data_IF_455997071473
#
_entry.id   IF_455997071473
#
_cell.length_a   1.000
_cell.length_b   1.000
_cell.length_c   1.000
_cell.angle_alpha   90.00
_cell.angle_beta   90.00
_cell.angle_gamma   90.00
#
_symmetry.space_group_name_H-M   'P 1'
#
loop_
_entity.id
_entity.type
_entity.pdbx_description
1 polymer ?
#
# COMPACT_ATOMS: atom_id res chain seq x y z
N UNK A 1 -17.74 34.94 25.58
CA UNK A 1 -19.29 33.90 26.26
C UNK A 1 -19.77 33.81 25.38
N UNK A 2 -19.33 32.56 24.53
CA UNK A 2 -20.27 31.99 23.41
C UNK A 2 -21.85 32.09 23.64
N UNK A 3 -22.32 32.30 22.99
CA UNK A 3 -23.99 32.53 23.10
C UNK A 3 -24.68 31.24 23.53
N UNK A 4 -24.19 29.84 22.67
CA UNK A 4 -24.48 28.85 22.76
C UNK A 4 -23.91 28.05 24.13
N UNK A 5 -23.45 28.43 25.13
CA UNK A 5 -23.23 27.77 26.59
C UNK A 5 -24.10 28.38 27.78
N UNK A 6 -25.07 27.40 27.89
CA UNK A 6 -26.51 28.02 29.24
C UNK A 6 -25.16 26.70 30.36
N UNK A 7 -24.91 28.20 31.36
CA UNK A 7 -24.09 27.69 32.71
C UNK A 7 -24.97 26.42 33.31
N UNK A 8 -24.85 25.52 33.69
CA UNK A 8 -25.14 24.19 34.53
C UNK A 8 -25.40 23.13 34.09
N UNK A 9 -25.12 22.61 32.74
CA UNK A 9 -24.74 21.51 32.38
C UNK A 9 -23.50 21.02 32.65
N UNK A 10 -23.88 20.02 33.56
CA UNK A 10 -22.95 18.75 33.78
C UNK A 10 -22.79 17.69 32.69
N UNK A 11 -24.00 17.62 31.79
CA UNK A 11 -23.77 16.53 30.92
C UNK A 11 -24.52 17.07 29.51
N UNK A 12 -23.70 16.37 28.39
CA UNK A 12 -24.35 16.91 27.55
C UNK A 12 -24.08 15.74 26.30
N UNK A 13 -25.59 15.45 25.04
CA UNK A 13 -25.75 14.50 24.06
C UNK A 13 -24.75 14.73 23.24
N UNK A 14 -23.80 14.00 22.82
CA UNK A 14 -23.42 14.10 21.59
C UNK A 14 -22.92 13.56 20.61
N UNK A 15 -22.50 13.70 19.64
CA UNK A 15 -22.23 12.54 18.59
C UNK A 15 -21.12 12.42 17.60
N UNK A 16 -20.48 11.54 17.34
CA UNK A 16 -19.06 11.33 16.81
C UNK A 16 -18.39 9.84 16.97
N UNK A 17 -17.08 9.55 16.18
CA UNK A 17 -16.08 8.55 16.43
C UNK A 17 -15.27 9.44 17.81
N UNK A 18 -15.48 10.78 17.98
CA UNK A 18 -14.81 11.06 19.44
C UNK A 18 -15.06 10.43 20.25
N UNK A 19 -16.63 10.44 20.36
CA UNK A 19 -17.50 9.37 21.39
C UNK A 19 -17.68 7.91 21.49
N UNK A 20 -16.71 6.94 20.87
CA UNK A 20 -16.94 5.21 20.07
C UNK A 20 -15.17 5.88 20.84
N UNK A 21 -14.58 6.09 19.93
CA UNK A 21 -13.14 6.02 20.84
C UNK A 21 -12.86 5.76 22.62
N UNK A 22 -13.63 6.78 23.82
CA UNK A 22 -13.07 6.55 24.67
C UNK A 22 -14.06 5.27 25.33
N UNK A 23 -15.03 4.54 24.89
CA UNK A 23 -15.36 3.14 25.38
C UNK A 23 -14.63 2.19 24.78
N UNK A 24 -14.22 2.17 23.62
CA UNK A 24 -12.80 1.12 23.70
C UNK A 24 -11.74 1.01 24.24
N UNK A 25 -11.20 2.38 24.51
CA UNK A 25 -10.32 2.93 25.71
C UNK A 25 -10.71 2.19 27.44
N UNK A 26 -11.91 2.47 27.24
CA UNK A 26 -12.18 2.57 28.84
C UNK A 26 -12.55 0.32 29.04
N UNK A 27 -12.68 -0.28 27.73
CA UNK A 27 -12.88 -1.83 27.64
C UNK A 27 -11.12 -2.04 27.27
N UNK A 28 -10.75 -1.57 27.09
CA UNK A 28 -8.56 -1.87 26.92
C UNK A 28 -8.54 -2.13 28.36
N UNK A 29 -8.46 -0.88 29.23
CA UNK A 29 -7.99 -0.47 30.67
C UNK A 29 -8.54 -1.87 31.37
N UNK A 30 -10.08 -1.79 31.37
CA UNK A 30 -10.34 -3.26 32.07
C UNK A 30 -9.62 -4.72 31.73
N UNK A 31 -9.38 -4.60 30.26
CA UNK A 31 -8.68 -6.12 29.49
C UNK A 31 -7.45 -6.25 30.33
N UNK A 32 -6.97 -4.95 30.60
CA UNK A 32 -5.04 -4.67 31.09
C UNK A 32 -5.77 -5.08 32.44
N UNK A 33 -6.70 -5.03 33.18
CA UNK A 33 -6.12 -4.67 34.88
C UNK A 33 -6.84 -6.61 34.92
N UNK A 34 -7.50 -7.41 33.90
CA UNK A 34 -7.81 -9.05 33.76
C UNK A 34 -6.57 -9.43 33.48
N UNK A 35 -5.91 -8.98 32.55
CA UNK A 35 -4.39 -9.59 31.96
C UNK A 35 -3.87 -8.31 31.46
N UNK A 36 -2.85 -8.54 33.14
CA UNK A 36 -1.51 -7.07 33.30
C UNK A 36 -0.21 -7.56 32.42
N UNK A 37 -0.15 -8.68 32.04
CA UNK A 37 0.80 -9.29 31.24
C UNK A 37 0.60 -9.38 29.66
N UNK A 38 -0.80 -9.19 29.14
CA UNK A 38 -0.77 -9.05 27.64
C UNK A 38 -0.27 -7.85 26.99
N UNK A 39 0.36 -8.09 25.70
CA UNK A 39 0.43 -7.16 25.13
C UNK A 39 -0.24 -5.93 24.43
N UNK A 40 -0.46 -4.81 23.58
CA UNK A 40 -1.76 -4.16 23.32
C UNK A 40 -1.90 -4.62 22.32
N UNK A 41 -1.26 -5.37 21.24
CA UNK A 41 -1.72 -6.35 19.94
C UNK A 41 -2.88 -7.93 20.70
N UNK A 42 -2.48 -8.21 21.81
CA UNK A 42 -3.20 -9.13 22.14
C UNK A 42 -4.65 -8.87 22.41
N UNK A 43 -4.97 -8.04 22.98
CA UNK A 43 -5.82 -7.16 23.77
C UNK A 43 -6.92 -6.13 22.43
N UNK A 44 -5.91 -5.58 21.68
CA UNK A 44 -6.56 -5.40 20.28
C UNK A 44 -7.25 -6.71 19.45
N UNK A 45 -7.13 -8.02 19.61
CA UNK A 45 -7.34 -9.05 19.04
C UNK A 45 -8.63 -9.22 19.87
N UNK A 46 -8.02 -9.55 20.80
CA UNK A 46 -9.41 -9.88 21.73
C UNK A 46 -11.21 -9.54 21.78
N UNK A 47 -10.44 -7.99 21.91
CA UNK A 47 -11.93 -7.02 21.53
C UNK A 47 -12.06 -7.25 20.11
N UNK A 48 -11.33 -7.50 18.78
CA UNK A 48 -11.60 -7.88 17.78
C UNK A 48 -12.07 -9.17 17.52
N UNK A 49 -11.54 -10.02 17.79
CA UNK A 49 -12.04 -11.72 17.41
C UNK A 49 -13.69 -12.29 18.29
N UNK A 50 -13.98 -11.10 19.13
CA UNK A 50 -15.16 -11.07 19.90
C UNK A 50 -15.90 -10.41 19.80
N UNK A 51 -16.28 -9.34 18.88
CA UNK A 51 -16.76 -8.42 18.02
C UNK A 51 -18.30 -9.15 17.56
N UNK A 52 -19.30 -8.67 17.71
CA UNK A 52 -20.32 -8.91 16.96
C UNK A 52 -20.27 -8.49 15.77
N UNK A 53 -20.71 -9.40 14.40
CA UNK A 53 -20.74 -9.06 13.55
C UNK A 53 -22.07 -8.08 12.61
N UNK A 54 -23.04 -8.44 13.40
CA UNK A 54 -24.10 -8.39 13.03
C UNK A 54 -24.56 -7.00 13.55
N UNK A 55 -23.92 -5.84 12.39
CA UNK A 55 -24.29 -4.41 12.17
C UNK A 55 -24.68 -3.83 11.08
N UNK A 56 -25.38 -2.80 11.62
CA UNK A 56 -26.55 -2.58 10.19
C UNK A 56 -25.64 -1.17 10.06
N UNK A 57 -25.86 -0.72 8.89
CA UNK A 57 -25.08 0.41 7.85
C UNK A 57 -25.77 1.74 8.23
N UNK A 58 -25.40 2.67 7.91
CA UNK A 58 -26.04 3.90 7.95
C UNK A 58 -27.31 4.08 7.50
N UNK A 59 -28.04 3.53 6.67
CA UNK A 59 -29.17 3.18 5.90
C UNK A 59 -30.02 2.73 6.99
N UNK A 60 -29.40 1.97 8.30
CA UNK A 60 -30.28 1.18 8.91
C UNK A 60 -31.37 -0.11 8.47
N UNK A 61 -30.74 -0.26 7.47
CA UNK A 61 -31.10 -1.95 6.68
C UNK A 61 -29.96 -2.71 6.07
N UNK A 62 -28.80 -2.42 5.65
CA UNK A 62 -28.42 -2.87 5.42
C UNK A 62 -26.97 -3.08 5.97
N UNK A 63 -26.65 -4.37 6.08
CA UNK A 63 -25.79 -5.00 7.06
C UNK A 63 -24.45 -4.06 6.42
N UNK A 64 -23.59 -3.52 7.80
CA UNK A 64 -22.18 -2.77 7.55
C UNK A 64 -21.67 -3.72 6.96
N UNK A 65 -20.67 -3.42 6.14
CA UNK A 65 -19.18 -3.61 5.45
C UNK A 65 -18.31 -3.36 6.50
N UNK A 66 -16.86 -4.56 6.34
CA UNK A 66 -15.72 -4.27 6.98
C UNK A 66 -15.37 -2.99 6.97
N UNK A 67 -15.01 -2.42 6.26
CA UNK A 67 -14.32 -0.61 5.78
C UNK A 67 -15.71 -0.18 6.82
N UNK A 68 -16.70 -0.49 7.18
CA UNK A 68 -17.50 0.75 7.87
C UNK A 68 -17.17 0.29 8.95
N UNK A 69 -17.41 -0.94 10.09
CA UNK A 69 -17.28 -1.75 11.39
C UNK A 69 -16.34 -2.53 11.41
N UNK A 70 -15.28 -2.47 10.63
CA UNK A 70 -13.82 -3.47 11.46
C UNK A 70 -14.51 -4.86 11.55
N UNK A 71 -14.10 -4.86 12.40
CA UNK A 71 -14.16 -6.72 12.83
C UNK A 71 -16.36 -7.07 13.81
N UNK A 72 -16.79 -5.67 13.79
CA UNK A 72 -18.06 -5.65 14.32
C UNK A 72 -17.98 -4.79 15.68
N UNK A 73 -19.49 -4.71 16.27
CA UNK A 73 -19.40 -3.81 17.46
C UNK A 73 -18.89 -4.63 18.68
N UNK A 74 -18.84 -3.72 19.84
CA UNK A 74 -17.81 -4.56 20.69
C UNK A 74 -18.85 -5.41 21.92
N UNK A 75 -18.52 -6.69 21.48
CA UNK A 75 -19.68 -7.49 22.64
C UNK A 75 -18.65 -7.59 24.21
N UNK A 76 -18.43 -6.47 25.32
CA UNK A 76 -17.70 -6.96 26.33
C UNK A 76 -17.90 -8.44 26.96
N UNK A 77 -19.16 -8.64 27.09
CA UNK A 77 -19.69 -10.27 27.66
C UNK A 77 -18.82 -9.83 29.47
N UNK A 78 -19.14 -11.37 29.91
CA UNK A 78 -18.28 -11.19 31.63
C UNK A 78 -17.76 -11.62 31.32
N UNK A 79 -16.00 -11.30 32.29
CA UNK A 79 -15.26 -11.46 32.73
C UNK A 79 -14.69 -13.28 32.81
N UNK A 80 -15.49 -13.56 33.25
CA UNK A 80 -16.01 -15.24 33.24
C UNK A 80 -16.53 -15.88 32.62
N UNK A 81 -16.94 -15.45 31.07
CA UNK A 81 -17.52 -16.07 30.06
C UNK A 81 -16.62 -16.47 29.23
N UNK A 82 -16.13 -17.60 28.88
CA UNK A 82 -15.80 -18.44 27.86
C UNK A 82 -16.06 -17.96 26.33
N UNK A 83 -15.32 -17.19 25.62
CA UNK A 83 -15.26 -16.30 24.15
C UNK A 83 -15.90 -15.16 24.55
N UNK A 84 -15.88 -14.58 25.52
CA UNK A 84 -16.29 -12.88 26.06
C UNK A 84 -14.43 -12.34 25.81
N UNK A 85 -14.67 -10.86 25.81
CA UNK A 85 -13.09 -10.25 25.42
C UNK A 85 -12.22 -10.05 26.40
N UNK A 86 -12.53 -10.63 27.43
CA UNK A 86 -11.69 -11.46 28.93
C UNK A 86 -11.60 -12.72 28.67
N UNK A 87 -12.02 -13.39 27.78
CA UNK A 87 -11.75 -14.84 27.49
C UNK A 87 -11.95 -15.10 26.44
N UNK A 88 -10.94 -14.88 25.09
CA UNK A 88 -10.90 -15.09 23.54
C UNK A 88 -10.80 -16.10 23.60
N UNK A 89 -9.92 -16.82 24.29
CA UNK A 89 -9.73 -18.51 23.68
C UNK A 89 -8.42 -18.57 22.88
N UNK A 90 -8.37 -17.97 21.60
CA UNK A 90 -7.64 -17.43 20.99
C UNK A 90 -7.09 -15.55 20.40
N UNK A 91 -5.86 -15.49 20.65
CA UNK A 91 -5.26 -14.14 20.48
C UNK A 91 -4.31 -13.91 18.92
N UNK A 92 -4.49 -13.13 18.51
CA UNK A 92 -3.28 -12.46 17.96
C UNK A 92 -2.31 -11.37 17.94
N UNK A 93 -1.16 -12.03 18.52
CA UNK A 93 -0.23 -11.17 19.05
C UNK A 93 0.97 -10.70 17.86
N UNK A 94 1.41 -9.65 18.17
CA UNK A 94 2.06 -8.26 17.36
C UNK A 94 3.04 -7.31 17.78
N UNK A 95 4.59 -7.44 17.78
CA UNK A 95 5.68 -6.92 18.81
C UNK A 95 5.98 -5.49 17.69
N UNK A 96 6.71 -4.97 18.42
CA UNK A 96 7.44 -3.43 17.49
C UNK A 96 8.00 -3.85 16.06
N UNK A 97 8.67 -5.06 16.48
CA UNK A 97 9.57 -5.57 15.52
C UNK A 97 8.62 -5.86 14.16
N UNK A 98 7.56 -6.71 13.79
CA UNK A 98 6.34 -6.28 13.42
C UNK A 98 5.72 -5.40 12.81
N UNK A 99 5.66 -4.34 13.70
CA UNK A 99 5.06 -3.30 12.88
C UNK A 99 6.37 -2.74 12.44
N UNK A 100 7.72 -2.58 12.53
CA UNK A 100 8.55 -2.03 11.86
C UNK A 100 8.89 -3.04 10.58
N UNK A 101 8.96 -4.35 10.44
CA UNK A 101 8.57 -5.03 9.22
C UNK A 101 7.35 -4.56 8.42
N UNK A 102 5.91 -4.40 9.05
CA UNK A 102 4.89 -3.91 8.14
C UNK A 102 5.59 -2.46 7.43
N UNK A 103 6.35 -1.64 8.06
CA UNK A 103 6.97 -0.46 7.65
C UNK A 103 7.53 -0.38 6.47
N UNK A 104 8.63 -1.91 6.44
CA UNK A 104 9.84 -1.95 5.66
C UNK A 104 8.77 -2.47 4.19
N UNK A 105 7.51 -3.09 4.18
CA UNK A 105 6.49 -4.01 3.30
C UNK A 105 6.19 -2.69 2.19
N UNK A 106 5.87 -1.54 3.16
CA UNK A 106 4.85 -0.79 2.44
C UNK A 106 5.82 0.38 2.17
N UNK A 107 7.25 0.28 2.46
CA UNK A 107 8.30 1.74 1.78
C UNK A 107 8.20 2.28 2.12
N UNK A 108 7.85 2.52 3.81
CA UNK A 108 8.06 4.12 4.59
C UNK A 108 9.61 4.56 4.65
N UNK A 109 9.91 6.15 4.46
CA UNK A 109 11.41 6.46 4.62
C UNK A 109 11.42 6.59 6.37
N UNK A 110 10.41 6.56 7.00
CA UNK A 110 10.64 6.47 8.57
C UNK A 110 12.02 5.01 9.05
N UNK A 111 11.92 4.19 7.65
CA UNK A 111 12.72 2.90 8.22
C UNK A 111 13.50 2.65 6.83
N UNK A 112 14.85 2.67 7.59
CA UNK A 112 16.14 2.10 6.10
C UNK A 112 16.31 0.95 5.44
N UNK A 113 16.74 0.76 4.50
CA UNK A 113 16.71 -0.21 3.92
C UNK A 113 17.71 -0.99 4.41
N UNK A 114 18.52 -0.90 5.32
CA UNK A 114 19.78 -1.77 6.34
C UNK A 114 18.91 -2.53 7.31
N UNK A 115 17.75 -1.67 8.40
CA UNK A 115 17.08 -2.28 9.07
C UNK A 115 15.54 -2.92 8.52
N UNK A 116 15.57 -3.03 7.42
CA UNK A 116 14.72 -3.75 6.91
C UNK A 116 15.84 -4.86 6.60
N UNK A 117 16.76 -5.26 6.00
CA UNK A 117 17.56 -6.33 5.75
C UNK A 117 18.18 -7.12 6.98
N UNK A 118 18.10 -6.26 8.12
CA UNK A 118 18.41 -7.17 9.38
C UNK A 118 16.87 -7.69 9.83
N UNK A 119 15.78 -6.91 9.58
CA UNK A 119 14.65 -7.64 10.54
C UNK A 119 14.39 -9.24 9.33
N UNK A 120 14.52 -9.10 8.52
CA UNK A 120 14.33 -9.95 7.48
C UNK A 120 15.59 -11.33 7.98
N UNK A 121 16.98 -11.13 8.31
CA UNK A 121 17.57 -11.61 8.94
C UNK A 121 17.48 -12.56 9.92
N UNK A 122 16.73 -12.08 10.73
CA UNK A 122 16.34 -12.29 12.06
C UNK A 122 14.98 -12.86 12.00
N UNK A 123 14.11 -13.57 10.92
CA UNK A 123 13.23 -14.22 10.64
C UNK A 123 11.35 -13.28 11.03
N UNK A 124 11.62 -11.58 10.98
CA UNK A 124 10.61 -10.89 11.44
C UNK A 124 10.10 -10.39 9.30
N UNK A 125 8.61 -11.26 9.59
CA UNK A 125 7.98 -10.94 7.75
C UNK A 125 8.18 -9.26 8.10
N UNK A 126 8.49 -9.19 6.36
CA UNK A 126 8.52 -7.43 6.27
C UNK A 126 7.25 -7.53 4.64
N UNK A 127 7.11 -8.52 4.47
CA UNK A 127 5.74 -8.61 3.40
C UNK A 127 4.36 -7.85 4.48
N UNK A 128 3.66 -6.69 4.31
CA UNK A 128 2.93 -6.47 4.91
C UNK A 128 1.51 -7.16 5.39
N UNK A 129 1.47 -7.97 4.05
CA UNK A 129 -0.06 -8.91 4.18
C UNK A 129 0.23 -9.82 5.75
N UNK A 130 1.37 -10.07 5.98
CA UNK A 130 1.82 -10.89 7.17
C UNK A 130 1.57 -10.12 8.22
N UNK A 131 1.28 -8.66 8.29
CA UNK A 131 1.56 -8.56 10.09
C UNK A 131 -0.02 -9.18 10.66
N UNK A 132 0.31 -10.18 11.71
CA UNK A 132 -0.24 -10.91 12.28
C UNK A 132 -1.68 -9.95 13.03
N UNK A 133 -2.40 -9.05 12.57
CA UNK A 133 -3.82 -9.15 12.95
C UNK A 133 -4.81 -9.83 12.66
N UNK A 134 -5.44 -9.99 13.51
CA UNK A 134 -7.26 -10.30 13.54
C UNK A 134 -8.20 -10.12 12.59
N UNK A 135 -7.29 -9.81 11.48
CA UNK A 135 -8.10 -9.13 9.62
C UNK A 135 -7.39 -9.49 8.93
N UNK A 136 -8.11 -9.83 7.63
CA UNK A 136 -7.19 -9.81 6.61
C UNK A 136 -7.57 -9.03 5.16
N UNK A 137 -6.76 -8.08 4.64
CA UNK A 137 -7.18 -7.11 3.54
C UNK A 137 -6.33 -7.08 2.50
N UNK A 138 -6.50 -7.58 1.37
CA UNK A 138 -5.68 -7.24 0.10
C UNK A 138 -6.03 -6.48 -0.74
N UNK A 139 -6.02 -5.73 -1.34
CA UNK A 139 -6.38 -4.52 -2.03
C UNK A 139 -6.31 -4.67 -3.55
N UNK A 140 -5.26 -5.79 -4.02
CA UNK A 140 -5.16 -5.66 -5.51
C UNK A 140 -4.98 -7.33 -5.48
N UNK A 141 -6.04 -8.36 -5.91
CA UNK A 141 -6.17 -9.48 -6.04
C UNK A 141 -5.63 -10.19 -7.43
N UNK A 142 -4.95 -10.06 -8.26
CA UNK A 142 -5.29 -10.75 -9.64
C UNK A 142 -5.23 -12.25 -9.60
N UNK A 143 -4.34 -13.14 -8.86
CA UNK A 143 -4.04 -14.24 -9.00
C UNK A 143 -4.64 -15.06 -7.70
N UNK A 144 -3.91 -15.15 -6.85
CA UNK A 144 -3.62 -15.82 -5.39
C UNK A 144 -2.58 -15.31 -4.69
N UNK A 145 -3.06 -14.96 -3.39
CA UNK A 145 -1.76 -14.28 -2.32
C UNK A 145 -2.26 -15.35 -0.99
N UNK A 146 -1.10 -15.67 -0.51
CA UNK A 146 -1.19 -16.55 1.08
C UNK A 146 -0.38 -15.43 1.55
N UNK A 147 -1.35 -15.79 2.81
CA UNK A 147 -1.07 -14.55 4.15
C UNK A 147 -0.68 -15.69 5.54
N UNK A 148 -0.06 -15.71 5.93
CA UNK A 148 0.50 -16.16 7.31
C UNK A 148 -0.33 -15.49 8.81
N UNK A 149 -0.64 -16.42 9.11
CA UNK A 149 -1.46 -15.64 10.60
C UNK A 149 -0.41 -16.67 11.56
N UNK A 150 -0.53 -16.16 13.11
CA UNK A 150 -0.05 -16.97 14.16
C UNK A 150 -1.13 -16.85 15.26
N UNK A 151 -1.70 -17.61 15.55
CA UNK A 151 -2.52 -17.17 16.83
C UNK A 151 -2.07 -18.25 18.47
N UNK A 152 -2.21 -17.44 19.49
CA UNK A 152 -1.74 -18.21 21.00
C UNK A 152 -2.63 -18.52 21.23
N UNK A 153 -2.59 -19.41 21.94
CA UNK A 153 -4.29 -19.87 23.43
C UNK A 153 -3.54 -19.04 24.34
N UNK A 154 -5.03 -18.25 25.01
CA UNK A 154 -4.77 -18.31 26.18
C UNK A 154 -6.06 -18.74 27.12
N UNK A 155 -6.81 -19.32 26.44
CA UNK A 155 -7.53 -20.65 26.93
C UNK A 155 -7.02 -21.52 28.27
N UNK A 156 -7.53 -22.13 29.79
CA UNK A 156 -6.72 -22.76 30.14
C UNK A 156 -6.65 -24.12 30.06
N UNK A 157 -7.37 -24.91 29.20
CA UNK A 157 -7.36 -25.92 28.85
C UNK A 157 -6.77 -26.32 27.44
N UNK A 158 -6.22 -27.13 27.26
CA UNK A 158 -6.17 -27.81 26.00
C UNK A 158 -7.17 -27.76 24.84
N UNK A 159 -7.51 -26.90 23.71
CA UNK A 159 -8.59 -27.14 22.86
C UNK A 159 -7.88 -27.20 21.19
N UNK A 160 -8.75 -28.11 20.61
CA UNK A 160 -8.77 -28.83 19.29
C UNK A 160 -9.58 -27.22 18.99
N UNK A 161 -9.26 -26.62 18.20
CA UNK A 161 -10.14 -25.20 17.07
C UNK A 161 -10.31 -26.13 15.76
N UNK A 162 -11.26 -25.69 15.20
CA UNK A 162 -11.56 -26.12 13.67
C UNK A 162 -11.84 -24.51 13.28
N UNK A 163 -11.32 -24.65 11.61
CA UNK A 163 -11.29 -23.37 11.10
C UNK A 163 -12.83 -23.00 10.58
N UNK A 164 -13.80 -22.58 10.26
CA UNK A 164 -15.12 -22.21 8.94
C UNK A 164 -14.29 -21.02 8.15
N UNK A 165 -14.99 -21.18 7.06
CA UNK A 165 -14.55 -19.91 6.55
C UNK A 165 -15.28 -19.46 5.44
N UNK A 166 -15.71 -18.56 5.55
CA UNK A 166 -17.25 -17.60 4.55
C UNK A 166 -16.29 -16.94 3.62
N UNK A 167 -16.57 -17.55 2.71
CA UNK A 167 -15.49 -17.23 1.52
C UNK A 167 -16.30 -15.57 0.42
N UNK A 168 -15.18 -14.52 0.42
CA UNK A 168 -15.63 -13.24 0.04
C UNK A 168 -16.24 -13.77 -1.49
N UNK A 169 -17.13 -13.18 -1.99
CA UNK A 169 -17.62 -13.83 -3.25
C UNK A 169 -16.47 -13.01 -4.34
N UNK A 170 -16.47 -14.53 -5.23
CA UNK A 170 -15.54 -13.82 -6.41
C UNK A 170 -14.36 -14.75 -6.30
N UNK A 171 -13.94 -15.30 -4.83
CA UNK A 171 -12.79 -15.44 -4.50
C UNK A 171 -13.16 -17.01 -3.37
N UNK A 172 -12.02 -17.68 -3.43
CA UNK A 172 -12.00 -18.79 -2.99
C UNK A 172 -10.83 -18.96 -1.73
N UNK A 173 -10.32 -19.57 -0.56
CA UNK A 173 -10.35 -18.95 1.05
C UNK A 173 -9.65 -20.77 0.78
N UNK A 174 -8.60 -20.87 1.36
CA UNK A 174 -8.31 -22.29 1.89
C UNK A 174 -7.18 -21.74 3.18
N UNK A 175 -7.50 -22.71 4.02
CA UNK A 175 -6.86 -22.67 5.19
C UNK A 175 -5.90 -23.59 5.82
N UNK A 176 -4.39 -23.70 6.05
CA UNK A 176 -3.97 -25.02 6.06
C UNK A 176 -3.07 -24.29 7.21
N UNK A 177 -2.71 -25.64 8.32
CA UNK A 177 -3.69 -26.41 8.70
C UNK A 177 -5.36 -25.94 8.93
N UNK A 178 -6.28 -26.69 8.48
CA UNK A 178 -7.63 -26.64 8.90
C UNK A 178 -8.02 -26.66 10.52
N UNK A 179 -7.18 -27.45 11.48
CA UNK A 179 -7.35 -27.88 12.45
C UNK A 179 -6.12 -27.09 13.41
N UNK A 180 -6.40 -26.82 14.81
CA UNK A 180 -5.28 -26.62 15.45
C UNK A 180 -5.25 -27.01 17.00
N UNK A 181 -4.72 -28.10 17.72
CA UNK A 181 -4.94 -28.14 18.61
C UNK A 181 -3.73 -27.97 19.96
N UNK A 182 -4.00 -26.67 20.92
CA UNK A 182 -3.20 -26.09 21.38
C UNK A 182 -3.44 -26.03 23.19
N UNK A 183 -2.19 -26.17 23.50
CA UNK A 183 -2.17 -26.37 24.71
C UNK A 183 -2.02 -24.73 25.53
N UNK A 184 -2.43 -24.40 27.05
CA UNK A 184 -2.38 -23.20 27.29
C UNK A 184 -1.01 -22.54 26.91
N UNK A 185 -0.83 -21.22 26.39
CA UNK A 185 -0.03 -20.61 25.95
C UNK A 185 0.99 -20.92 24.36
N UNK A 186 -0.03 -21.93 24.36
CA UNK A 186 0.65 -22.44 23.10
C UNK A 186 0.24 -22.12 21.61
N UNK A 187 1.28 -21.49 20.75
CA UNK A 187 1.41 -20.58 19.83
C UNK A 187 0.84 -21.96 18.31
N UNK A 188 0.26 -21.56 17.29
CA UNK A 188 0.27 -21.85 16.21
C UNK A 188 0.31 -21.42 15.12
N UNK A 189 1.03 -21.20 13.58
CA UNK A 189 1.06 -20.55 12.47
C UNK A 189 0.09 -21.45 11.26
N UNK A 190 -0.50 -20.52 10.95
CA UNK A 190 -1.40 -21.29 9.59
C UNK A 190 -1.45 -20.49 8.32
N UNK A 191 -1.72 -20.73 7.08
CA UNK A 191 -1.46 -20.11 6.34
C UNK A 191 -3.13 -19.87 5.83
N UNK A 192 -3.25 -18.81 5.23
CA UNK A 192 -4.56 -18.60 4.39
C UNK A 192 -4.07 -17.77 2.78
N UNK A 193 -4.52 -19.01 1.91
CA UNK A 193 -4.19 -18.37 0.23
C UNK A 193 -5.85 -18.42 -0.31
N UNK A 194 -5.31 -16.88 -0.41
CA UNK A 194 -6.88 -16.31 -1.28
C UNK A 194 -6.72 -16.34 -2.55
N UNK A 195 -7.55 -16.96 -3.59
CA UNK A 195 -7.43 -17.11 -4.71
C UNK A 195 -8.67 -16.59 -5.89
N UNK A 196 -8.46 -15.91 -6.37
CA UNK A 196 -9.37 -15.03 -7.48
C UNK A 196 -9.87 -16.09 -8.14
N UNK A 197 -11.51 -16.35 -8.19
CA UNK A 197 -11.93 -17.64 -9.38
C UNK A 197 -12.94 -16.81 -10.39
N UNK A 198 -12.80 -15.32 -10.74
CA UNK A 198 -12.74 -14.86 -11.85
C UNK A 198 -14.21 -14.49 -12.27
N UNK A 199 -14.94 -14.70 -10.80
CA UNK A 199 -16.32 -14.58 -10.54
C UNK A 199 -17.00 -12.76 -10.53
N UNK A 200 -15.65 -12.54 -9.28
CA UNK A 200 -15.84 -11.29 -9.06
C UNK A 200 -15.45 -10.31 -10.03
N UNK A 201 -16.28 -9.21 -9.60
CA UNK A 201 -15.77 -8.01 -10.29
C UNK A 201 -14.50 -7.41 -10.40
N UNK A 202 -13.79 -7.01 -11.27
CA UNK A 202 -12.35 -6.19 -11.01
C UNK A 202 -12.58 -4.83 -10.37
N UNK A 203 -11.40 -4.38 -9.16
CA UNK A 203 -11.70 -3.09 -8.79
C UNK A 203 -12.71 -3.04 -7.86
N UNK A 204 -13.60 -4.44 -7.42
CA UNK A 204 -14.56 -4.11 -6.49
C UNK A 204 -14.09 -4.72 -5.53
N UNK A 205 -14.76 -4.20 -3.88
CA UNK A 205 -14.36 -4.94 -2.77
C UNK A 205 -15.56 -6.07 -2.45
N UNK A 206 -15.05 -7.33 -1.65
CA UNK A 206 -16.16 -8.60 -1.21
C UNK A 206 -15.45 -8.39 -0.08
N UNK A 207 -16.35 -9.22 0.67
CA UNK A 207 -16.01 -9.37 1.42
C UNK A 207 -16.36 -10.68 2.38
N UNK A 208 -15.83 -11.18 3.39
CA UNK A 208 -16.37 -12.41 3.99
C UNK A 208 -15.25 -12.72 5.63
N UNK A 209 -15.28 -13.84 5.76
CA UNK A 209 -14.59 -14.10 7.52
C UNK A 209 -13.87 -15.33 7.47
N UNK A 210 -12.74 -15.97 8.57
CA UNK A 210 -12.48 -16.76 9.08
C UNK A 210 -12.55 -16.94 10.23
N UNK A 211 -13.11 -17.84 10.81
CA UNK A 211 -13.47 -18.17 12.17
C UNK A 211 -12.90 -19.82 12.75
N UNK A 212 -12.16 -19.56 13.76
CA UNK A 212 -11.52 -20.45 14.52
C UNK A 212 -12.46 -20.81 15.84
N UNK A 213 -13.29 -21.84 15.71
CA UNK A 213 -14.45 -22.68 16.71
C UNK A 213 -13.43 -23.44 17.99
N UNK A 214 -13.82 -23.39 19.02
CA UNK A 214 -13.78 -24.79 20.13
C UNK A 214 -14.71 -24.62 21.06
N UNK A 215 -15.59 -25.35 21.38
CA UNK A 215 -16.75 -25.67 22.52
C UNK A 215 -17.65 -24.10 22.46
N UNK A 216 -17.59 -23.40 23.43
CA UNK A 216 -17.44 -22.15 23.57
C UNK A 216 -16.89 -20.50 22.98
N UNK A 217 -15.73 -21.25 22.69
CA UNK A 217 -14.89 -19.80 22.15
C UNK A 217 -15.47 -20.02 20.92
N UNK A 218 -15.63 -18.55 19.99
CA UNK A 218 -15.01 -18.29 18.66
C UNK A 218 -14.13 -17.25 18.41
N UNK A 219 -13.16 -17.09 17.43
CA UNK A 219 -12.19 -16.47 17.35
C UNK A 219 -12.39 -15.81 16.12
N UNK A 220 -12.88 -14.62 15.21
CA UNK A 220 -13.40 -14.38 13.94
C UNK A 220 -13.07 -13.17 13.45
N UNK A 221 -12.11 -13.35 12.06
CA UNK A 221 -11.48 -12.41 11.38
C UNK A 221 -12.56 -11.95 10.32
N UNK A 222 -12.37 -10.76 9.94
CA UNK A 222 -12.95 -10.30 8.75
C UNK A 222 -11.89 -10.86 7.66
N UNK A 223 -12.33 -10.52 6.43
CA UNK A 223 -11.56 -10.73 5.25
C UNK A 223 -12.21 -10.00 4.10
N UNK A 224 -10.94 -9.11 3.27
CA UNK A 224 -11.91 -7.65 2.81
C UNK A 224 -10.98 -7.74 1.18
N UNK A 225 -11.08 -8.67 0.20
CA UNK A 225 -10.29 -8.76 -1.12
C UNK A 225 -11.22 -7.91 -2.15
N UNK A 226 -9.90 -7.08 -2.77
CA UNK A 226 -10.37 -6.45 -4.45
C UNK A 226 -9.69 -7.08 -5.07
N UNK A 227 -10.13 -7.11 -6.26
CA UNK A 227 -9.39 -8.00 -7.19
C UNK A 227 -8.96 -6.58 -8.21
N UNK A 228 -7.77 -7.45 -9.05
CA UNK A 228 -7.26 -6.45 -9.92
C UNK A 228 -6.68 -7.19 -10.95
N UNK A 229 -7.11 -6.53 -12.46
CA UNK A 229 -6.89 -6.65 -13.92
C UNK A 229 -5.56 -7.54 -14.00
N UNK A 230 -4.75 -6.63 -13.47
CA UNK A 230 -3.09 -7.57 -13.73
C UNK A 230 -2.45 -6.81 -12.38
N UNK A 231 -1.32 -7.87 -11.89
CA UNK A 231 -0.71 -7.67 -10.77
C UNK A 231 1.14 -7.65 -11.96
N UNK A 232 1.67 -6.45 -11.82
CA UNK A 232 2.87 -5.96 -12.22
C UNK A 232 3.33 -5.04 -11.72
N UNK A 233 4.90 -5.30 -11.47
CA UNK A 233 5.88 -4.33 -10.61
C UNK A 233 5.19 -2.78 -11.50
N UNK A 234 5.33 -1.75 -10.85
CA UNK A 234 5.48 -0.80 -11.41
C UNK A 234 6.65 -0.24 -12.32
N UNK A 235 7.49 -0.42 -11.58
CA UNK A 235 9.38 -0.16 -12.34
C UNK A 235 9.76 -1.88 -12.59
N UNK A 236 10.82 -1.80 -13.70
CA UNK A 236 11.73 -2.72 -13.81
C UNK A 236 13.05 -1.89 -14.60
N UNK A 237 14.05 -2.50 -14.12
CA UNK A 237 15.35 -1.54 -13.97
C UNK A 237 16.46 -2.59 -14.76
N UNK A 238 17.21 -1.96 -16.19
CA UNK A 238 18.21 -2.69 -16.44
C UNK A 238 19.61 -1.36 -16.82
N UNK A 239 20.42 -2.00 -17.66
CA UNK A 239 21.53 -1.04 -17.86
C UNK A 239 22.11 -1.05 -19.04
N UNK A 240 22.97 -0.70 -19.07
CA UNK A 240 23.92 -0.46 -21.06
C UNK A 240 23.55 -0.58 -21.95
N UNK A 241 23.92 -0.17 -23.36
CA UNK A 241 23.44 0.49 -24.66
C UNK A 241 23.01 -0.72 -25.17
N UNK A 242 22.87 -1.86 -24.83
CA UNK A 242 21.54 -2.98 -25.11
C UNK A 242 21.89 -3.89 -24.04
N UNK A 243 20.21 -4.63 -24.00
CA UNK A 243 19.60 -5.38 -22.71
C UNK A 243 18.60 -6.03 -23.33
N UNK A 244 18.57 -7.13 -22.15
CA UNK A 244 16.91 -7.35 -22.24
C UNK A 244 16.21 -7.66 -20.69
N UNK A 245 15.24 -7.93 -20.38
CA UNK A 245 14.61 -8.08 -19.30
C UNK A 245 13.13 -8.71 -19.22
N UNK A 246 12.74 -9.20 -18.27
CA UNK A 246 11.20 -10.24 -18.07
C UNK A 246 10.64 -9.47 -16.73
N UNK A 247 9.62 -8.58 -17.54
CA UNK A 247 8.40 -7.91 -16.86
C UNK A 247 7.46 -9.51 -16.08
N UNK A 248 7.51 -9.96 -15.18
CA UNK A 248 6.81 -10.55 -14.43
C UNK A 248 5.31 -10.38 -14.43
N UNK A 249 4.07 -10.91 -14.83
CA UNK A 249 2.49 -10.46 -14.87
C UNK A 249 1.82 -11.64 -14.45
N UNK A 250 1.06 -11.19 -13.57
CA UNK A 250 0.17 -12.02 -13.28
C UNK A 250 -1.61 -11.55 -13.77
N UNK A 251 -2.54 -12.15 -14.10
CA UNK A 251 -4.00 -12.12 -14.49
C UNK A 251 -4.81 -12.34 -13.37
N UNK A 252 -5.90 -11.32 -13.38
CA UNK A 252 -6.70 -11.17 -12.62
C UNK A 252 -8.44 -11.89 -13.62
N UNK A 253 -8.09 -11.59 -14.63
CA UNK A 253 -9.19 -11.72 -15.52
C UNK A 253 -8.72 -12.91 -16.49
N UNK A 254 -10.02 -13.31 -17.35
CA UNK A 254 -9.40 -13.97 -18.71
C UNK A 254 -10.09 -13.20 -20.04
N UNK A 255 -9.35 -12.86 -20.94
CA UNK A 255 -9.54 -12.44 -22.00
C UNK A 255 -8.38 -12.06 -23.03
N UNK A 256 -8.64 -10.62 -23.87
CA UNK A 256 -7.82 -10.67 -24.69
C UNK A 256 -6.72 -9.89 -23.69
N UNK A 257 -5.05 -9.63 -24.07
CA UNK A 257 -4.07 -9.35 -23.83
C UNK A 257 -3.07 -8.99 -24.67
N UNK A 258 -2.49 -7.41 -24.59
CA UNK A 258 -1.50 -7.21 -25.22
C UNK A 258 -0.14 -6.16 -24.25
N UNK A 259 0.77 -6.51 -24.66
CA UNK A 259 1.99 -5.57 -24.15
C UNK A 259 2.57 -4.73 -25.11
N UNK A 260 2.48 -3.06 -24.66
CA UNK A 260 2.95 -2.40 -25.91
C UNK A 260 4.17 -1.76 -25.59
N UNK A 261 5.79 -1.49 -26.09
CA UNK A 261 6.42 -0.70 -25.67
C UNK A 261 6.04 0.28 -26.47
N UNK A 262 6.54 1.72 -25.21
CA UNK A 262 7.10 3.05 -25.48
C UNK A 262 8.22 3.83 -25.23
N UNK A 263 8.58 4.59 -26.07
CA UNK A 263 10.22 4.94 -26.13
C UNK A 263 10.94 4.39 -26.52
N UNK A 264 12.50 4.49 -25.54
CA UNK A 264 13.31 4.90 -24.90
C UNK A 264 13.07 6.16 -24.77
N UNK A 265 13.09 7.00 -24.12
CA UNK A 265 13.09 8.42 -24.00
C UNK A 265 15.11 8.39 -23.22
N UNK A 266 15.73 9.40 -23.81
CA UNK A 266 16.81 9.73 -22.96
C UNK A 266 16.47 11.09 -21.99
N UNK A 267 17.19 11.19 -21.30
CA UNK A 267 16.87 12.39 -19.95
C UNK A 267 17.64 13.40 -20.58
N UNK A 268 16.69 14.25 -20.36
CA UNK A 268 17.29 15.75 -20.88
C UNK A 268 17.77 16.24 -19.14
N UNK A 269 18.82 16.66 -19.08
CA UNK A 269 19.27 17.41 -17.74
C UNK A 269 19.34 18.90 -18.22
N UNK A 270 18.25 19.62 -16.97
CA UNK A 270 18.60 20.86 -16.47
C UNK A 270 19.25 21.46 -15.59
N UNK A 271 20.88 22.05 -15.77
CA UNK A 271 21.41 22.42 -14.49
C UNK A 271 21.11 23.74 -14.31
N UNK A 272 20.57 24.35 -12.94
CA UNK A 272 20.74 25.24 -12.65
C UNK A 272 20.43 26.12 -11.05
N UNK A 273 20.23 26.88 -10.47
CA UNK A 273 20.58 27.38 -8.87
C UNK A 273 19.17 27.98 -8.76
N UNK A 274 18.54 26.98 -7.13
CA UNK A 274 17.78 27.78 -6.82
C UNK A 274 18.22 28.50 -4.79
N UNK A 275 17.48 29.57 -4.92
CA UNK A 275 17.60 30.13 -3.37
C UNK A 275 16.87 29.47 -2.86
N UNK A 276 17.47 29.97 -1.35
CA UNK A 276 16.53 29.67 -0.26
C UNK A 276 15.37 30.50 0.37
N UNK A 277 13.94 29.81 0.37
CA UNK A 277 12.75 30.01 0.57
C UNK A 277 12.94 30.42 2.39
N UNK A 278 12.73 31.54 2.66
CA UNK A 278 12.63 31.64 4.48
C UNK A 278 11.61 31.37 5.10
N UNK A 279 10.73 31.22 4.86
CA UNK A 279 9.69 30.19 5.04
C UNK A 279 8.65 29.50 5.33
N UNK A 280 9.86 28.46 4.17
CA UNK A 280 9.73 27.03 3.63
C UNK A 280 8.15 26.86 3.59
N UNK A 281 7.55 27.95 2.10
CA UNK A 281 5.90 27.14 2.04
C UNK A 281 6.09 27.71 0.70
N UNK A 282 6.00 26.80 -0.42
CA UNK A 282 5.78 26.79 -1.73
C UNK A 282 4.64 27.91 -2.02
N UNK A 283 5.14 28.68 -2.75
CA UNK A 283 4.26 29.65 -3.28
C UNK A 283 4.95 29.92 -4.82
N UNK A 284 4.08 29.90 -5.95
CA UNK A 284 4.80 29.99 -7.19
C UNK A 284 4.97 31.26 -7.61
N UNK A 285 4.81 32.61 -6.94
CA UNK A 285 4.38 33.97 -6.94
C UNK A 285 5.72 34.85 -5.92
N UNK A 286 6.91 34.30 -5.06
CA UNK A 286 7.61 34.43 -4.40
C UNK A 286 9.09 35.17 -5.11
N UNK A 287 9.39 34.25 -5.53
CA UNK A 287 10.31 34.30 -6.37
C UNK A 287 11.49 33.06 -5.51
N UNK A 288 11.04 32.16 -4.73
CA UNK A 288 11.78 30.80 -4.37
C UNK A 288 11.95 29.77 -5.01
N UNK A 289 11.12 29.83 -5.92
CA UNK A 289 10.73 28.29 -7.03
C UNK A 289 11.05 28.84 -8.28
N UNK A 290 12.15 28.06 -9.41
CA UNK A 290 12.93 27.87 -10.28
C UNK A 290 10.98 27.37 -11.71
N UNK A 291 10.71 27.82 -12.14
CA UNK A 291 9.80 27.04 -13.34
C UNK A 291 10.47 26.80 -14.61
N UNK A 292 9.96 25.58 -14.91
CA UNK A 292 10.92 24.58 -16.38
C UNK A 292 8.78 24.53 -17.20
N UNK A 293 8.75 24.88 -18.24
CA UNK A 293 8.34 24.21 -19.09
C UNK A 293 8.24 23.66 -19.92
N UNK A 294 7.19 22.46 -20.24
CA UNK A 294 7.52 20.73 -21.25
C UNK A 294 6.17 20.70 -21.92
N UNK A 295 6.19 20.71 -23.48
CA UNK A 295 5.16 20.30 -23.92
C UNK A 295 5.39 18.74 -24.02
N UNK A 296 4.06 18.26 -23.34
CA UNK A 296 4.09 16.57 -23.28
C UNK A 296 2.69 16.52 -24.46
N UNK A 297 3.01 17.48 -25.35
CA UNK A 297 1.82 16.61 -26.79
C UNK A 297 1.99 15.21 -27.24
N UNK A 298 1.12 14.30 -27.03
CA UNK A 298 1.84 12.61 -27.55
C UNK A 298 2.37 11.88 -26.74
N UNK A 299 3.42 12.70 -25.37
CA UNK A 299 3.77 11.74 -24.37
C UNK A 299 2.41 11.16 -24.12
N UNK A 300 3.58 9.73 -23.72
CA UNK A 300 2.63 8.35 -22.93
C UNK A 300 2.76 8.74 -21.27
N UNK A 301 4.04 8.75 -21.02
CA UNK A 301 4.58 9.22 -19.43
C UNK A 301 5.66 10.32 -19.33
N UNK A 302 5.44 11.29 -18.26
CA UNK A 302 6.68 12.38 -18.30
C UNK A 302 6.65 11.64 -16.82
N UNK A 303 8.21 11.88 -16.39
CA UNK A 303 8.92 11.76 -15.44
C UNK A 303 9.71 13.05 -15.13
N UNK A 304 9.82 12.99 -13.82
CA UNK A 304 10.54 14.51 -13.73
C UNK A 304 11.65 13.80 -12.10
N UNK A 305 12.59 14.24 -12.28
CA UNK A 305 13.64 13.64 -10.78
C UNK A 305 14.74 14.53 -10.60
N UNK A 306 14.92 14.29 -9.16
CA UNK A 306 15.87 15.20 -8.37
C UNK A 306 16.53 14.03 -7.59
N UNK A 307 17.29 13.25 -8.30
CA UNK A 307 17.99 12.18 -7.14
C UNK A 307 18.72 12.88 -6.11
N UNK A 308 19.80 12.35 -5.25
CA UNK A 308 20.28 13.25 -4.11
C UNK A 308 21.79 13.06 -4.83
N UNK A 309 22.31 12.54 -5.83
CA UNK A 309 23.66 13.19 -6.73
C UNK A 309 23.69 14.16 -7.93
N UNK A 310 21.98 14.72 -7.70
CA UNK A 310 21.86 16.19 -8.09
C UNK A 310 22.53 17.37 -7.51
N UNK A 311 22.80 17.37 -6.56
CA UNK A 311 23.54 18.18 -5.48
C UNK A 311 24.34 18.08 -4.78
N UNK A 312 25.26 18.83 -4.10
CA UNK A 312 26.78 18.70 -3.47
C UNK A 312 26.58 18.34 -2.41
N UNK A 313 25.63 18.61 -1.54
CA UNK A 313 25.69 17.72 -0.14
C UNK A 313 24.32 17.48 0.01
N UNK A 314 23.73 16.78 -0.24
CA UNK A 314 22.56 16.06 -0.50
C UNK A 314 21.84 15.59 1.35
N UNK A 315 22.93 15.29 2.14
CA UNK A 315 22.59 15.93 4.04
C UNK A 315 22.04 17.10 3.96
N UNK A 316 21.97 18.08 3.65
CA UNK A 316 21.93 19.95 3.78
C UNK A 316 20.93 20.21 3.10
N UNK A 317 20.83 19.83 1.38
CA UNK A 317 20.07 20.23 0.70
C UNK A 317 18.53 19.22 0.73
N UNK A 318 17.46 20.52 0.80
CA UNK A 318 15.78 19.70 0.69
C UNK A 318 15.60 20.84 -0.74
N UNK A 319 15.29 19.68 -1.84
CA UNK A 319 14.56 20.49 -2.41
C UNK A 319 13.00 19.68 -2.57
N UNK A 320 12.38 20.49 -3.30
CA UNK A 320 10.76 19.94 -3.75
C UNK A 320 10.14 20.39 -5.26
N UNK A 321 9.63 19.38 -5.55
CA UNK A 321 9.07 19.66 -6.69
C UNK A 321 7.78 19.79 -6.99
N UNK A 322 7.13 20.53 -7.54
CA UNK A 322 5.72 20.87 -8.04
C UNK A 322 5.71 20.59 -9.09
N UNK A 323 4.77 19.75 -9.60
CA UNK A 323 4.24 19.88 -11.42
C UNK A 323 2.60 20.40 -11.49
N UNK A 324 2.49 21.49 -12.18
CA UNK A 324 1.44 21.86 -12.28
C UNK A 324 1.05 21.69 -14.27
N UNK A 325 -0.39 21.35 -14.27
CA UNK A 325 -1.00 21.19 -15.63
C UNK A 325 -1.47 22.22 -16.24
N UNK A 326 -1.67 22.34 -17.61
CA UNK A 326 -1.74 22.72 -18.76
C UNK A 326 -3.59 24.12 -18.09
N UNK A 327 -3.96 23.87 -16.96
CA UNK A 327 -4.66 24.59 -16.34
C UNK A 327 -4.06 25.89 -15.48
N UNK A 328 -2.59 25.34 -15.36
CA UNK A 328 -1.99 26.13 -14.07
C UNK A 328 -2.31 25.22 -12.70
N UNK A 329 -3.07 24.36 -12.47
CA UNK A 329 -3.10 23.35 -11.10
C UNK A 329 -2.13 22.86 -10.97
N UNK A 330 -1.78 22.64 -9.59
CA UNK A 330 -0.92 22.13 -9.02
C UNK A 330 -1.37 20.35 -9.00
N UNK A 331 -0.89 19.37 -9.65
CA UNK A 331 -1.41 18.45 -9.48
C UNK A 331 -0.73 17.16 -9.14
N UNK A 332 0.51 17.40 -9.02
CA UNK A 332 1.43 16.22 -8.08
C UNK A 332 2.39 16.91 -7.94
N UNK A 333 3.02 15.99 -6.89
CA UNK A 333 4.38 16.85 -6.28
C UNK A 333 5.06 15.68 -5.18
N UNK A 334 6.70 15.86 -5.57
CA UNK A 334 7.29 15.36 -4.64
C UNK A 334 7.64 16.15 -3.30
N UNK A 335 7.93 16.00 -1.71
CA UNK A 335 8.14 16.95 -0.77
C UNK A 335 9.19 15.40 0.13
N UNK A 336 9.70 15.09 -0.38
CA UNK A 336 10.62 14.05 0.07
C UNK A 336 11.51 15.06 0.79
N UNK A 337 12.10 14.60 2.55
CA UNK A 337 13.09 15.18 3.24
C UNK A 337 14.15 14.92 2.42
N UNK A 338 14.73 16.09 1.53
CA UNK A 338 16.02 16.03 0.98
C UNK A 338 15.78 16.26 -0.67
N UNK A 339 17.12 15.97 -1.46
CA UNK A 339 17.03 15.54 -2.91
C UNK A 339 16.50 14.52 -3.46
N UNK A 340 15.32 13.22 -3.50
CA UNK A 340 15.15 12.27 -3.71
C UNK A 340 13.72 12.48 -4.09
N UNK A 341 13.54 13.45 -5.34
CA UNK A 341 12.36 13.71 -5.25
C UNK A 341 11.67 12.99 -7.05
N UNK A 342 11.01 12.43 -7.08
CA UNK A 342 10.45 11.95 -8.38
C UNK A 342 9.02 12.00 -8.34
N UNK A 343 8.69 12.49 -9.68
CA UNK A 343 6.99 12.51 -10.26
C UNK A 343 7.00 12.09 -11.27
N UNK A 344 5.98 11.41 -11.00
CA UNK A 344 5.84 10.32 -12.17
C UNK A 344 4.39 10.72 -13.09
N UNK A 345 3.91 11.16 -14.15
CA UNK A 345 2.61 11.69 -14.75
C UNK A 345 2.00 10.57 -16.03
N UNK A 346 1.58 9.27 -15.60
CA UNK A 346 1.28 8.44 -16.62
C UNK A 346 0.04 9.43 -17.72
N UNK A 347 0.03 9.10 -18.81
CA UNK A 347 -0.68 9.34 -19.65
C UNK A 347 -1.14 11.09 -19.64
N UNK A 348 -0.11 11.95 -19.51
CA UNK A 348 -0.16 13.44 -19.71
C UNK A 348 -1.40 14.28 -20.16
N UNK A 349 -2.10 15.20 -19.99
CA UNK A 349 -3.02 15.22 -20.54
C UNK A 349 -2.43 16.28 -21.78
N UNK A 350 -2.71 16.11 -22.86
CA UNK A 350 -1.52 17.39 -23.80
C UNK A 350 -1.71 18.66 -23.67
N UNK A 351 -0.87 19.15 -23.94
CA UNK A 351 -0.13 20.46 -23.62
C UNK A 351 1.24 21.21 -22.73
N UNK A 352 1.02 22.69 -22.31
CA UNK A 352 1.96 22.93 -21.92
C UNK A 352 2.00 22.74 -20.16
N UNK A 353 2.86 21.96 -19.35
CA UNK A 353 3.40 21.81 -18.15
C UNK A 353 4.09 22.28 -17.70
N UNK A 354 4.01 23.11 -16.75
CA UNK A 354 5.13 23.23 -15.74
C UNK A 354 5.50 22.42 -14.16
N UNK A 355 6.84 23.13 -14.40
CA UNK A 355 7.30 21.99 -12.90
C UNK A 355 8.35 22.72 -12.27
N UNK A 356 7.63 23.30 -11.33
CA UNK A 356 8.70 24.07 -10.56
C UNK A 356 9.50 23.21 -9.47
N UNK A 357 10.96 23.65 -9.32
CA UNK A 357 11.41 23.07 -8.22
C UNK A 357 11.99 24.42 -7.06
N UNK A 358 11.54 23.73 -5.53
CA UNK A 358 11.21 24.75 -4.41
C UNK A 358 12.71 24.64 -3.72
N UNK A 359 13.36 25.76 -3.40
CA UNK A 359 14.62 25.96 -2.48
C UNK A 359 14.07 25.53 -1.25
N UNK A 360 13.41 24.45 -0.34
CA UNK A 360 12.95 24.42 0.74
C UNK A 360 13.98 24.76 1.77
N UNK A 361 15.06 24.09 1.81
CA UNK A 361 16.50 24.18 2.22
C UNK A 361 17.88 24.05 0.93
N UNK A 362 18.46 24.99 1.29
CA UNK A 362 19.70 24.91 0.53
C UNK A 362 20.92 25.25 0.81
N UNK A 363 21.17 24.80 2.36
CA UNK A 363 22.23 24.59 3.13
C UNK A 363 23.12 26.18 2.99
N UNK A 364 22.21 27.40 2.80
CA UNK A 364 23.60 28.42 2.02
C UNK A 364 22.30 29.21 2.09
N UNK A 365 22.63 30.56 1.04
CA UNK A 365 21.59 31.41 0.28
C UNK A 365 21.21 30.85 -0.95
N UNK A 366 21.85 29.40 -2.14
CA UNK A 366 20.90 28.80 -2.67
C UNK A 366 21.58 28.10 -2.60
N UNK A 367 21.16 26.75 -3.88
CA UNK A 367 21.43 25.49 -3.82
C UNK A 367 21.62 25.01 -5.75
N UNK A 368 23.12 24.86 -6.01
CA UNK A 368 22.80 24.33 -7.42
C UNK A 368 22.14 22.68 -7.46
N UNK A 369 21.46 22.59 -8.76
CA UNK A 369 20.63 21.04 -8.84
C UNK A 369 20.79 20.93 -10.43
N UNK A 370 20.95 19.63 -10.72
CA UNK A 370 20.54 19.05 -11.86
C UNK A 370 19.37 18.13 -11.98
N UNK A 371 17.94 19.06 -12.50
CA UNK A 371 17.15 18.11 -13.09
C UNK A 371 16.87 16.99 -13.85
N UNK A 372 16.18 16.16 -14.21
CA UNK A 372 16.53 15.14 -15.04
C UNK A 372 14.76 15.22 -15.19
N UNK A 373 14.83 15.21 -16.70
CA UNK A 373 13.30 15.02 -17.07
C UNK A 373 13.36 13.83 -18.32
N UNK A 374 12.25 13.35 -18.40
CA UNK A 374 11.79 12.15 -19.55
C UNK A 374 10.66 12.66 -19.97
N UNK A 375 10.74 13.21 -21.15
CA UNK A 375 8.88 12.88 -21.65
C UNK A 375 9.02 11.55 -22.92
N UNK A 376 8.50 10.52 -22.54
CA UNK A 376 8.39 9.14 -23.18
C UNK A 376 7.19 9.25 -24.34
N UNK A 377 7.71 9.22 -25.77
CA UNK A 377 6.97 9.51 -26.75
C UNK A 377 6.11 7.85 -26.64
N UNK A 378 5.09 8.27 -27.43
CA UNK A 378 4.07 6.86 -27.43
C UNK A 378 5.11 5.67 -28.75
N UNK A 379 5.50 6.35 -29.53
CA UNK A 379 6.29 5.37 -30.78
C UNK A 379 7.26 5.43 -29.44
N UNK A 380 7.53 3.79 -29.69
CA UNK A 380 8.70 2.89 -29.79
C UNK A 380 9.82 2.75 -30.62
N UNK A 381 11.21 3.26 -30.21
CA UNK A 381 12.32 3.54 -30.87
C UNK A 381 13.16 2.74 -30.69
N UNK A 382 13.83 2.62 -29.53
CA UNK A 382 14.56 1.68 -29.13
C UNK A 382 14.41 0.29 -28.28
N UNK A 383 13.05 0.61 -27.74
CA UNK A 383 12.56 -0.92 -27.08
C UNK A 383 11.83 -1.71 -27.74
N UNK A 384 11.77 -2.72 -27.30
CA UNK A 384 10.76 -3.58 -28.09
C UNK A 384 9.89 -4.50 -27.12
N UNK A 385 8.91 -5.62 -26.97
CA UNK A 385 8.35 -6.46 -26.16
C UNK A 385 8.83 -7.83 -27.25
N UNK A 386 9.95 -8.48 -26.97
CA UNK A 386 10.11 -9.74 -27.45
C UNK A 386 9.38 -11.16 -27.60
N UNK A 387 8.98 -11.30 -26.53
CA UNK A 387 7.40 -12.47 -26.35
C UNK A 387 6.25 -11.65 -25.04
N UNK A 388 5.20 -11.93 -25.08
CA UNK A 388 4.15 -11.42 -24.16
C UNK A 388 3.55 -12.53 -24.35
N UNK A 389 2.44 -12.99 -23.09
CA UNK A 389 1.57 -14.24 -23.59
C UNK A 389 0.11 -13.54 -24.52
N UNK A 390 -0.37 -14.77 -25.21
CA UNK A 390 -1.24 -13.92 -26.15
C UNK A 390 -2.72 -13.60 -25.55
N UNK A 391 -2.98 -13.71 -24.25
CA UNK A 391 -4.14 -13.45 -23.76
C UNK A 391 -4.11 -13.98 -22.25
N UNK A 392 -4.78 -12.89 -21.59
CA UNK A 392 -5.41 -13.26 -20.41
C UNK A 392 -5.78 -14.41 -19.67
N UNK A 393 -4.80 -15.27 -18.97
CA UNK A 393 -6.07 -16.29 -18.13
C UNK A 393 -5.69 -16.23 -16.73
N UNK A 394 -6.87 -16.04 -15.88
CA UNK A 394 -7.05 -15.76 -14.42
C UNK A 394 -6.01 -16.73 -13.68
N UNK A 395 -5.29 -16.09 -12.47
CA UNK A 395 -5.33 -16.62 -11.56
C UNK A 395 -3.50 -17.74 -12.27
N UNK A 396 -2.90 -17.03 -13.99
CA UNK A 396 -1.47 -17.69 -14.09
C UNK A 396 -0.86 -16.60 -14.37
N UNK A 397 0.29 -16.78 -13.97
CA UNK A 397 1.57 -15.98 -13.85
C UNK A 397 2.18 -16.19 -15.60
N UNK A 398 2.88 -14.93 -16.25
CA UNK A 398 3.54 -14.95 -17.20
C UNK A 398 4.66 -14.24 -17.25
N UNK A 399 5.25 -13.99 -18.51
CA UNK A 399 6.47 -12.85 -18.65
C UNK A 399 6.16 -11.99 -19.25
N UNK A 400 6.26 -10.49 -19.68
CA UNK A 400 6.45 -10.02 -20.96
C UNK A 400 7.95 -9.81 -20.51
N UNK A 401 9.14 -9.73 -21.74
CA UNK A 401 9.94 -10.16 -22.16
C UNK A 401 10.34 -8.98 -23.12
N UNK A 402 11.41 -8.09 -22.68
CA UNK A 402 11.41 -7.07 -23.40
C UNK A 402 13.03 -6.96 -24.11
N UNK A 403 13.12 -6.35 -24.70
CA UNK A 403 14.85 -6.02 -24.94
C UNK A 403 14.59 -4.43 -25.86
N UNK A 404 16.08 -3.88 -25.46
CA UNK A 404 16.38 -2.63 -26.02
C UNK A 404 18.23 -2.56 -26.73
N UNK A 405 18.15 -1.55 -27.74
CA UNK A 405 19.58 -1.45 -28.13
C UNK A 405 19.47 -0.14 -28.69
N UNK A 406 21.02 -0.16 -29.09
CA UNK A 406 21.24 1.48 -29.96
C UNK A 406 21.32 2.30 -28.59
N UNK A 407 21.37 2.82 -27.33
CA UNK A 407 20.82 3.51 -26.48
C UNK A 407 22.78 4.15 -26.70
N UNK A 408 22.73 5.64 -25.83
CA UNK A 408 24.26 6.47 -26.08
C UNK A 408 25.00 5.90 -24.28
N UNK A 409 26.26 5.66 -24.30
CA UNK A 409 27.02 5.55 -22.98
C UNK A 409 26.78 6.70 -21.95
N UNK A 410 26.35 5.79 -20.98
CA UNK A 410 26.27 7.42 -20.22
C UNK A 410 24.75 8.37 -19.99
N UNK A 411 24.48 7.92 -20.70
CA UNK A 411 22.80 8.03 -20.91
C UNK A 411 21.93 7.62 -19.95
N UNK A 412 21.35 7.87 -19.00
CA UNK A 412 19.79 7.03 -18.64
C UNK A 412 18.69 7.57 -19.23
N UNK A 413 17.81 6.76 -19.72
CA UNK A 413 16.57 6.58 -20.08
C UNK A 413 15.17 5.53 -19.32
N UNK A 414 14.14 6.42 -20.12
CA UNK A 414 13.09 6.00 -19.20
C UNK A 414 12.13 5.61 -20.72
N UNK A 415 11.65 4.12 -20.63
CA UNK A 415 10.46 3.71 -21.17
C UNK A 415 9.43 3.48 -20.56
N UNK A 416 8.52 3.21 -21.19
CA UNK A 416 6.86 2.27 -20.34
C UNK A 416 6.59 0.75 -21.32
N UNK A 417 6.13 0.06 -20.61
CA UNK A 417 5.17 -1.39 -21.41
C UNK A 417 3.98 -1.37 -20.98
N UNK A 418 3.10 -0.11 -22.01
CA UNK A 418 1.24 -1.01 -21.04
C UNK A 418 0.98 -1.85 -21.50
N UNK A 419 0.20 -2.50 -20.37
CA UNK A 419 -0.61 -3.94 -20.08
C UNK A 419 -2.09 -3.44 -20.71
N UNK A 420 -2.63 -3.66 -21.63
CA UNK A 420 -3.92 -3.44 -22.39
C UNK A 420 -5.07 -4.66 -22.19
N UNK A 421 -6.08 -4.61 -22.42
CA UNK A 421 -7.19 -5.82 -22.45
C UNK A 421 -8.13 -5.00 -23.53
N UNK A 422 -8.95 -5.31 -23.78
CA UNK A 422 -10.16 -5.36 -24.73
C UNK A 422 -10.57 -3.71 -24.69
N UNK A 423 -10.83 -3.62 -23.70
CA UNK A 423 -11.03 -2.07 -22.88
C UNK A 423 -9.96 -0.63 -22.68
N UNK A 424 -9.01 -1.26 -23.25
CA UNK A 424 -7.45 -0.27 -22.98
C UNK A 424 -6.82 -0.35 -22.49
N UNK A 425 -6.00 0.42 -21.68
CA UNK A 425 -4.71 0.40 -20.64
C UNK A 425 -5.18 -0.26 -19.23
N UNK A 426 -4.58 -0.96 -18.72
CA UNK A 426 -5.03 -2.04 -17.42
C UNK A 426 -4.05 -1.53 -16.59
N UNK A 427 -2.77 -1.45 -16.96
CA UNK A 427 -1.43 -1.13 -16.45
C UNK A 427 -0.01 -0.49 -17.10
N UNK A 428 0.52 0.17 -16.09
CA UNK A 428 2.09 0.51 -17.08
C UNK A 428 3.13 -0.34 -15.81
N UNK A 429 3.88 -0.48 -16.77
CA UNK A 429 5.40 -1.00 -15.97
C UNK A 429 6.50 0.16 -16.95
N UNK A 430 6.89 0.35 -16.22
CA UNK A 430 8.08 1.61 -16.55
C UNK A 430 9.36 0.54 -16.62
N UNK A 431 10.29 1.69 -17.85
CA UNK A 431 11.55 0.44 -17.65
C UNK A 431 12.70 1.83 -17.89
N UNK A 432 13.79 1.47 -16.66
CA UNK A 432 14.74 2.43 -16.29
C UNK A 432 15.61 1.80 -16.66
N UNK A 433 16.54 2.14 -17.49
CA UNK A 433 18.05 2.02 -18.40
C UNK A 433 19.09 2.83 -17.97
N UNK A 434 19.92 2.42 -16.93
CA UNK A 434 20.97 2.83 -16.35
C UNK A 434 21.96 3.23 -17.30
N UNK A 435 22.77 4.23 -18.16
CA UNK A 435 23.30 4.36 -19.44
C UNK A 435 25.16 4.04 -19.24
#
# INVERSE_FOLDING_TARGET
VDPGEVPGQLFMAIAGTSMSSPHVAGLYALLRQVHPDWSAAMAKSAIMTTADPDVVDNDRVSPAGAFAMGAGHVDPGRVDKPGSMFDPGLVYDAGFFEYIGFLCGVGSDVVSAGTCAFLESIGVPTDPSDLNLASIGIADLAGSQTVTRTVTSVADTTLTWKVKVDAPAGYTVDVVPSTLTLAPGESASYTVTITNDGTGAVGVWSEGSLTWKSGKYTARSPIAVRGTAIDTPSVVAGSGTSGSLSIPVSFGYTGPYSAVPHGLAAADVISDTVVQDPDQNFDPTDGFSNAYTFDLTGATHFRVALPPSSVADPDAIDLDVYVADPSGAIVAASTNGGTDEVVDIPFPAPGVWTVWVHGWQTAGPSAAFDLSTWVVPDAASSLSVDAAPASATIATAGTVDISWTGLTAGTDYLGAVTHEDASGVIAVTLVDVAG
#
